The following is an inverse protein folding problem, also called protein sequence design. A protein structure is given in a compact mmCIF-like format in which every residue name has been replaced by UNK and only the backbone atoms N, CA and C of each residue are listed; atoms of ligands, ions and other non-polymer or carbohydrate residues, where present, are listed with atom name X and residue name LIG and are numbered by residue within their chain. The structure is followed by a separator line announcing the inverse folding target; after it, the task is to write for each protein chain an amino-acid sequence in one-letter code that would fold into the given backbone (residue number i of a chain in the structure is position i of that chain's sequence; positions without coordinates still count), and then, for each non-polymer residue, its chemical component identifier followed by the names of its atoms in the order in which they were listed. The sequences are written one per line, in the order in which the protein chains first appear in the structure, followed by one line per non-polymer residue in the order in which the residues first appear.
data_IF_108816290797
#
_entry.id   IF_108816290797
#
_cell.length_a   1.000
_cell.length_b   1.000
_cell.length_c   1.000
_cell.angle_alpha   90.00
_cell.angle_beta   90.00
_cell.angle_gamma   90.00
#
_symmetry.space_group_name_H-M   'P 1'
#
loop_
_entity.id
_entity.type
_entity.pdbx_description
1 polymer ?
#
# COMPACT_ATOMS: atom_id res chain seq x y z
N UNK A 1 16.76 -8.18 -20.09
CA UNK A 1 15.57 -8.20 -20.62
C UNK A 1 15.55 -9.60 -20.82
N UNK A 2 16.19 -9.78 -22.00
CA UNK A 2 16.34 -11.50 -22.74
C UNK A 2 16.72 -12.43 -22.48
N UNK A 3 17.35 -12.71 -20.85
CA UNK A 3 17.38 -13.89 -20.29
C UNK A 3 15.77 -14.41 -19.24
N UNK A 4 14.80 -12.88 -19.20
CA UNK A 4 13.58 -13.36 -18.61
C UNK A 4 12.77 -14.23 -19.73
N UNK A 5 13.22 -14.07 -21.05
CA UNK A 5 12.04 -14.52 -22.12
C UNK A 5 12.65 -15.99 -22.35
N UNK A 6 13.99 -16.15 -22.31
CA UNK A 6 14.73 -17.65 -22.71
C UNK A 6 13.86 -18.20 -21.37
N UNK A 7 13.78 -18.15 -19.96
CA UNK A 7 13.12 -19.06 -18.92
C UNK A 7 12.21 -19.45 -18.97
N UNK A 8 11.16 -18.61 -19.33
CA UNK A 8 9.75 -18.41 -19.49
C UNK A 8 9.53 -19.84 -20.96
N UNK A 9 10.30 -20.07 -21.82
CA UNK A 9 10.42 -20.58 -22.99
C UNK A 9 10.78 -22.19 -22.20
N UNK A 10 11.48 -22.25 -22.00
CA UNK A 10 11.90 -23.40 -20.86
C UNK A 10 11.30 -24.24 -20.17
N UNK A 11 10.55 -23.28 -19.12
CA UNK A 11 9.55 -23.80 -18.74
C UNK A 11 7.89 -24.14 -19.24
N UNK A 12 7.96 -24.16 -20.59
CA UNK A 12 6.72 -24.42 -21.21
C UNK A 12 7.16 -26.18 -22.46
N UNK A 13 8.17 -26.85 -21.71
CA UNK A 13 8.67 -27.31 -22.91
C UNK A 13 8.45 -29.01 -21.95
N UNK A 14 8.04 -29.09 -21.43
CA UNK A 14 8.03 -30.49 -20.33
C UNK A 14 6.61 -30.78 -20.85
N UNK A 15 6.48 -31.36 -22.48
CA UNK A 15 5.52 -32.36 -22.62
C UNK A 15 6.10 -33.38 -23.47
N UNK A 16 6.43 -34.81 -23.11
CA UNK A 16 6.41 -35.46 -23.85
C UNK A 16 5.45 -36.12 -24.98
N UNK A 17 6.04 -35.57 -25.99
CA UNK A 17 5.25 -36.15 -27.32
C UNK A 17 6.19 -36.43 -28.84
N UNK A 18 6.36 -37.23 -28.66
CA UNK A 18 7.35 -37.94 -30.41
C UNK A 18 7.44 -37.11 -31.09
N UNK A 19 9.06 -37.26 -31.06
CA UNK A 19 9.67 -36.99 -32.69
C UNK A 19 9.13 -37.36 -33.86
N UNK A 20 8.44 -36.52 -34.80
CA UNK A 20 8.64 -36.79 -35.99
C UNK A 20 7.48 -36.04 -36.83
N UNK A 21 8.04 -34.29 -36.81
CA UNK A 21 8.06 -33.13 -37.42
C UNK A 21 9.03 -33.02 -38.53
N UNK A 22 9.22 -32.87 -39.80
CA UNK A 22 10.23 -32.41 -40.47
C UNK A 22 10.42 -30.76 -40.28
N UNK A 23 11.66 -30.40 -40.59
CA UNK A 23 11.70 -28.84 -40.05
C UNK A 23 11.63 -27.91 -41.45
N UNK A 24 10.31 -27.62 -41.74
CA UNK A 24 9.96 -27.23 -42.56
C UNK A 24 11.00 -25.71 -42.42
N UNK A 25 11.91 -25.76 -43.44
CA UNK A 25 12.54 -24.20 -43.83
C UNK A 25 11.27 -23.54 -44.13
N UNK A 26 11.05 -22.27 -43.49
CA UNK A 26 10.35 -21.08 -43.58
C UNK A 26 10.91 -20.51 -44.70
N UNK A 27 10.48 -20.38 -46.15
CA UNK A 27 10.64 -19.35 -46.78
C UNK A 27 10.32 -18.32 -46.65
N UNK A 28 11.82 -17.24 -46.96
CA UNK A 28 11.71 -15.84 -46.87
C UNK A 28 10.40 -15.76 -47.79
N UNK A 29 9.06 -15.37 -47.52
CA UNK A 29 8.09 -14.60 -48.77
C UNK A 29 8.87 -13.08 -49.37
N UNK A 30 9.44 -13.20 -50.19
CA UNK A 30 9.82 -12.41 -50.87
C UNK A 30 8.23 -12.02 -52.14
N UNK A 31 8.49 -10.46 -52.02
CA UNK A 31 7.58 -9.86 -52.57
C UNK A 31 7.63 -10.44 -53.68
N UNK A 32 6.37 -10.89 -54.58
CA UNK A 32 6.65 -11.53 -55.61
C UNK A 32 6.75 -9.91 -56.89
N UNK A 33 7.98 -10.32 -57.60
CA UNK A 33 8.86 -9.67 -58.74
C UNK A 33 7.45 -8.54 -59.34
N UNK A 34 6.17 -8.33 -59.14
CA UNK A 34 5.08 -7.31 -60.20
C UNK A 34 4.96 -6.48 -58.95
N UNK A 35 5.14 -6.85 -57.36
CA UNK A 35 4.01 -5.99 -56.37
C UNK A 35 5.02 -4.38 -56.40
N UNK A 36 4.17 -3.46 -56.50
CA UNK A 36 4.41 -2.31 -55.94
C UNK A 36 5.51 -1.50 -54.63
N UNK A 37 6.25 -1.61 -54.56
CA UNK A 37 7.18 -1.47 -53.39
C UNK A 37 6.37 -0.42 -52.19
N UNK A 38 5.01 0.05 -52.96
CA UNK A 38 3.83 0.79 -51.79
C UNK A 38 2.68 0.63 -52.21
N UNK A 39 1.79 -0.70 -51.48
CA UNK A 39 0.93 -1.13 -51.95
C UNK A 39 -0.42 0.23 -51.70
N UNK A 40 -1.18 0.52 -52.14
CA UNK A 40 -2.40 1.06 -52.21
C UNK A 40 -2.65 1.15 -51.02
N UNK A 41 -3.70 2.30 -50.35
CA UNK A 41 -4.45 2.92 -49.08
C UNK A 41 -5.80 1.43 -48.95
N UNK A 42 -6.40 1.77 -50.20
CA UNK A 42 -7.11 0.34 -50.36
C UNK A 42 -7.03 -1.09 -50.26
N UNK A 43 -5.94 -1.75 -50.49
CA UNK A 43 -5.12 -2.76 -50.20
C UNK A 43 -5.20 -3.07 -48.81
N UNK A 44 -4.27 -2.16 -48.27
CA UNK A 44 -4.15 -1.94 -46.60
C UNK A 44 -4.83 -1.78 -45.82
N UNK A 45 -6.21 -1.23 -46.29
CA UNK A 45 -7.42 -1.55 -45.52
C UNK A 45 -8.36 -2.82 -45.63
N UNK A 46 -8.62 -3.61 -46.73
CA UNK A 46 -8.68 -4.76 -47.01
C UNK A 46 -7.63 -5.54 -46.07
N UNK A 47 -6.59 -6.04 -46.06
CA UNK A 47 -5.79 -6.72 -45.72
C UNK A 47 -6.34 -6.60 -44.02
N UNK A 48 -6.22 -5.71 -43.18
CA UNK A 48 -6.52 -4.65 -41.75
C UNK A 48 -7.88 -5.61 -41.68
N UNK A 49 -8.82 -5.08 -42.42
CA UNK A 49 -10.49 -5.29 -42.37
C UNK A 49 -10.21 -6.99 -42.54
N UNK A 50 -9.69 -8.20 -43.26
CA UNK A 50 -9.69 -9.61 -43.27
C UNK A 50 -9.12 -10.26 -42.18
N UNK A 51 -7.73 -9.61 -41.36
CA UNK A 51 -7.50 -10.24 -40.27
C UNK A 51 -7.50 -9.35 -39.39
N UNK A 52 -8.19 -8.37 -39.02
CA UNK A 52 -8.27 -8.12 -37.68
C UNK A 52 -9.94 -7.26 -37.30
N UNK A 53 -10.63 -7.77 -38.59
CA UNK A 53 -12.13 -7.65 -38.11
C UNK A 53 -12.86 -8.96 -38.72
N UNK A 54 -12.48 -9.46 -39.23
CA UNK A 54 -13.09 -10.83 -40.36
C UNK A 54 -12.69 -12.20 -39.50
N UNK A 55 -11.44 -11.84 -39.06
CA UNK A 55 -10.85 -12.90 -38.37
C UNK A 55 -9.57 -14.27 -38.83
N UNK A 56 -9.73 -13.67 -40.51
CA UNK A 56 -8.62 -14.61 -41.28
C UNK A 56 -7.08 -14.70 -40.52
N UNK A 57 -6.69 -15.62 -40.48
CA UNK A 57 -5.17 -15.70 -40.24
C UNK A 57 -4.32 -14.87 -41.44
N UNK A 58 -3.58 -13.94 -40.54
CA UNK A 58 -2.53 -13.14 -41.29
C UNK A 58 -1.56 -13.36 -42.22
N UNK A 59 -1.02 -15.14 -41.71
CA UNK A 59 -0.26 -15.85 -42.39
C UNK A 59 -1.04 -16.02 -44.00
N UNK A 60 -2.18 -16.37 -43.70
CA UNK A 60 -3.43 -16.56 -45.07
C UNK A 60 -3.45 -15.60 -46.08
N UNK A 61 -3.81 -14.23 -45.08
CA UNK A 61 -3.87 -12.84 -45.89
C UNK A 61 -2.69 -12.46 -46.38
N UNK A 62 -1.10 -12.80 -45.56
CA UNK A 62 0.23 -12.19 -45.98
C UNK A 62 0.18 -13.37 -47.39
N UNK A 63 -0.12 -14.38 -47.32
CA UNK A 63 0.53 -15.30 -48.41
C UNK A 63 -0.22 -14.67 -49.82
N UNK A 64 -2.17 -14.53 -49.72
CA UNK A 64 -2.52 -14.04 -50.81
C UNK A 64 -2.76 -12.94 -51.39
N UNK A 65 -1.93 -12.10 -50.73
CA UNK A 65 -1.51 -10.44 -51.00
C UNK A 65 -0.49 -9.91 -51.24
N UNK A 66 0.30 -11.29 -51.08
CA UNK A 66 2.07 -11.24 -51.40
C UNK A 66 2.87 -10.23 -50.49
N UNK A 67 2.33 -9.53 -49.48
CA UNK A 67 3.11 -8.74 -48.60
C UNK A 67 3.38 -9.26 -47.47
N UNK A 68 4.39 -8.88 -46.69
CA UNK A 68 5.35 -9.69 -45.24
C UNK A 68 3.94 -9.70 -44.54
N UNK A 69 4.04 -10.32 -43.32
CA UNK A 69 3.21 -10.71 -41.82
C UNK A 69 3.47 -9.60 -41.68
N UNK A 70 4.87 -8.77 -40.82
CA UNK A 70 5.53 -7.80 -40.06
C UNK A 70 4.77 -6.38 -41.29
N UNK A 71 4.57 -6.33 -42.68
CA UNK A 71 4.28 -4.56 -43.17
C UNK A 71 2.49 -4.64 -42.83
N UNK A 72 1.92 -6.15 -42.72
CA UNK A 72 0.20 -5.82 -42.60
C UNK A 72 0.31 -5.66 -40.54
N UNK A 73 0.86 -5.96 -39.43
CA UNK A 73 1.00 -5.25 -38.42
C UNK A 73 1.33 -3.96 -38.41
N UNK A 74 2.35 -3.21 -39.23
CA UNK A 74 2.55 -2.14 -39.02
C UNK A 74 1.73 -1.21 -39.73
N UNK A 75 0.85 -2.04 -40.57
CA UNK A 75 -0.26 -0.66 -41.67
C UNK A 75 -1.17 -1.02 -40.39
N UNK A 76 -1.45 -2.41 -39.42
CA UNK A 76 -2.60 -2.11 -37.99
C UNK A 76 -2.47 -1.03 -37.46
N UNK A 77 -1.11 -0.92 -37.26
CA UNK A 77 -0.82 -0.22 -35.52
C UNK A 77 -0.62 1.26 -36.67
N UNK A 78 -0.29 1.52 -37.47
CA UNK A 78 -0.15 2.84 -38.09
C UNK A 78 -1.99 3.12 -38.05
N UNK A 79 -2.81 2.44 -38.84
CA UNK A 79 -4.47 2.47 -39.04
C UNK A 79 -4.85 2.93 -37.26
N UNK A 80 -4.74 1.98 -36.32
CA UNK A 80 -4.99 1.89 -35.40
C UNK A 80 -4.65 3.52 -34.21
N UNK A 81 -3.34 4.13 -34.61
CA UNK A 81 -2.78 5.58 -34.31
C UNK A 81 -3.76 6.82 -35.07
N UNK A 82 -3.52 6.42 -36.06
CA UNK A 82 -3.91 7.54 -37.38
C UNK A 82 -4.97 7.33 -38.44
N UNK A 83 -5.64 6.53 -37.89
CA UNK A 83 -7.07 5.89 -39.12
C UNK A 83 -6.67 5.85 -40.80
N UNK A 84 -7.30 5.64 -41.53
CA UNK A 84 -7.25 5.84 -42.51
C UNK A 84 -6.03 6.81 -43.25
N UNK A 85 -5.76 7.99 -42.73
CA UNK A 85 -4.57 8.84 -43.22
C UNK A 85 -3.03 8.40 -42.49
N UNK A 86 -3.13 7.54 -41.74
CA UNK A 86 -2.33 6.65 -40.90
C UNK A 86 -1.42 5.98 -42.49
N UNK A 87 -2.06 5.32 -43.33
CA UNK A 87 -2.17 4.37 -44.44
C UNK A 87 -1.58 4.85 -45.45
N UNK A 88 -1.57 6.36 -45.52
CA UNK A 88 -1.64 7.10 -47.31
C UNK A 88 -0.05 7.52 -46.91
N UNK A 89 0.20 7.31 -48.24
CA UNK A 89 1.95 8.37 -48.20
C UNK A 89 2.21 9.06 -48.55
N UNK A 90 3.20 9.71 -47.60
CA UNK A 90 3.84 10.86 -47.86
C UNK A 90 4.05 11.51 -48.13
N UNK A 91 3.61 11.51 -49.79
CA UNK A 91 4.53 12.06 -51.16
C UNK A 91 3.39 12.30 -52.06
N UNK A 92 1.94 12.45 -51.91
CA UNK A 92 0.87 12.70 -52.29
C UNK A 92 0.73 14.68 -51.58
N UNK A 93 1.67 15.19 -52.15
CA UNK A 93 1.45 16.51 -52.49
C UNK A 93 -0.17 16.84 -53.31
N UNK A 94 -1.12 17.38 -52.36
CA UNK A 94 -2.03 17.70 -53.25
C UNK A 94 -1.91 19.09 -54.20
N UNK A 95 -1.69 18.85 -55.85
CA UNK A 95 -1.93 20.21 -56.52
C UNK A 95 -2.97 20.10 -55.82
N UNK A 96 -3.06 21.58 -55.79
CA UNK A 96 -3.97 23.12 -55.67
C UNK A 96 -4.36 23.28 -57.00
N UNK A 97 -5.30 22.62 -57.62
CA UNK A 97 -5.64 22.86 -58.41
C UNK A 97 -6.90 24.39 -58.14
N UNK A 98 -6.77 25.48 -58.92
CA UNK A 98 -7.80 26.83 -58.72
C UNK A 98 -8.98 26.28 -59.17
N UNK A 99 -10.14 26.26 -58.58
CA UNK A 99 -11.10 25.85 -59.05
C UNK A 99 -12.21 26.74 -58.86
N UNK A 100 -12.41 27.56 -59.92
CA UNK A 100 -13.24 28.69 -60.12
C UNK A 100 -14.74 28.13 -59.45
N UNK A 101 -15.26 28.97 -58.21
CA UNK A 101 -16.68 28.24 -57.44
C UNK A 101 -17.60 29.04 -57.85
N UNK A 102 -18.64 28.53 -58.90
CA UNK A 102 -19.77 28.89 -59.05
C UNK A 102 -20.70 28.22 -58.78
N UNK A 103 -21.12 28.22 -57.16
CA UNK A 103 -21.33 27.12 -56.43
C UNK A 103 -23.04 27.05 -56.77
N UNK A 104 -23.57 26.18 -57.01
CA UNK A 104 -25.09 25.51 -57.32
C UNK A 104 -26.01 25.77 -55.92
N UNK A 105 -27.15 25.96 -56.01
CA UNK A 105 -27.90 26.12 -54.89
C UNK A 105 -28.08 24.70 -53.69
N UNK A 106 -27.52 23.94 -54.38
CA UNK A 106 -27.17 22.41 -53.38
C UNK A 106 -26.26 22.31 -52.78
N UNK A 107 -24.95 22.81 -53.73
CA UNK A 107 -23.77 22.74 -52.68
C UNK A 107 -23.59 23.40 -51.25
N UNK A 108 -24.75 24.87 -51.70
CA UNK A 108 -24.80 25.59 -50.24
C UNK A 108 -25.62 25.22 -48.66
N UNK A 109 -26.24 24.11 -49.05
CA UNK A 109 -27.03 22.90 -48.25
C UNK A 109 -25.75 22.20 -48.00
N UNK A 110 -25.14 21.75 -48.38
CA UNK A 110 -24.24 20.53 -48.20
C UNK A 110 -23.14 21.87 -47.32
N UNK A 111 -21.95 22.73 -48.01
CA UNK A 111 -21.77 24.13 -47.22
C UNK A 111 -22.07 23.65 -45.54
N UNK A 112 -23.55 23.88 -45.62
CA UNK A 112 -23.72 24.40 -44.05
C UNK A 112 -23.83 23.62 -43.11
N UNK A 113 -24.48 22.44 -43.69
CA UNK A 113 -24.02 21.16 -43.35
C UNK A 113 -22.71 20.80 -42.67
N UNK A 114 -22.01 20.36 -43.27
CA UNK A 114 -20.45 20.65 -43.24
C UNK A 114 -19.88 21.45 -41.66
N UNK A 115 -19.95 22.55 -42.13
CA UNK A 115 -19.68 23.83 -40.76
C UNK A 115 -20.62 23.49 -39.64
N UNK A 116 -21.80 22.90 -39.08
CA UNK A 116 -22.24 22.81 -38.60
C UNK A 116 -21.57 21.15 -37.85
N UNK A 117 -21.56 20.04 -38.84
CA UNK A 117 -20.52 18.92 -38.51
C UNK A 117 -19.17 19.64 -37.43
N UNK A 118 -18.26 20.59 -38.48
CA UNK A 118 -17.39 21.00 -37.75
C UNK A 118 -17.93 21.53 -36.10
N UNK A 119 -18.47 22.32 -36.24
CA UNK A 119 -18.83 23.14 -35.17
C UNK A 119 -19.47 21.86 -33.67
N UNK A 120 -19.84 21.00 -34.19
CA UNK A 120 -20.15 20.01 -32.97
C UNK A 120 -18.37 19.31 -32.89
N UNK A 121 -17.86 18.96 -33.83
CA UNK A 121 -16.34 18.11 -33.53
C UNK A 121 -15.96 19.20 -33.05
N UNK A 122 -15.39 20.42 -32.98
CA UNK A 122 -14.71 21.34 -32.06
C UNK A 122 -15.41 21.29 -30.49
N UNK A 123 -16.74 21.47 -31.11
CA UNK A 123 -17.51 20.96 -29.33
C UNK A 123 -17.20 20.19 -28.28
N UNK A 124 -17.06 18.82 -29.29
CA UNK A 124 -16.79 17.16 -28.19
C UNK A 124 -15.04 17.50 -28.15
N UNK A 125 -14.05 18.15 -28.85
CA UNK A 125 -13.05 18.58 -28.84
C UNK A 125 -12.58 19.27 -27.35
N UNK A 126 -13.52 20.11 -27.24
CA UNK A 126 -13.55 21.07 -26.05
C UNK A 126 -13.64 20.69 -24.98
N UNK A 127 -15.05 19.63 -24.60
CA UNK A 127 -15.65 18.61 -24.01
C UNK A 127 -14.67 17.50 -23.30
N UNK A 128 -13.61 17.03 -24.43
CA UNK A 128 -12.67 16.17 -24.05
C UNK A 128 -11.22 17.03 -23.13
N UNK A 129 -11.12 17.47 -24.03
CA UNK A 129 -9.96 18.40 -23.16
C UNK A 129 -10.15 19.00 -22.03
N UNK A 130 -11.31 19.59 -21.42
CA UNK A 130 -11.94 19.87 -19.91
C UNK A 130 -11.68 18.25 -19.46
N UNK A 131 -12.30 17.56 -19.68
CA UNK A 131 -12.54 16.20 -19.26
C UNK A 131 -11.22 15.80 -18.87
N UNK A 132 -10.07 15.87 -19.67
CA UNK A 132 -8.64 15.22 -19.60
C UNK A 132 -8.40 16.00 -18.36
N UNK A 133 -8.11 17.54 -18.34
CA UNK A 133 -8.30 18.36 -17.33
C UNK A 133 -8.67 18.61 -15.66
N UNK A 134 -9.76 18.51 -15.87
CA UNK A 134 -10.76 18.28 -14.47
C UNK A 134 -10.44 17.05 -14.05
N UNK A 135 -10.72 16.06 -14.91
CA UNK A 135 -10.44 15.17 -14.14
C UNK A 135 -9.09 14.27 -13.97
N UNK A 136 -8.20 14.74 -14.32
CA UNK A 136 -6.52 14.17 -14.04
C UNK A 136 -6.81 12.62 -15.10
N UNK A 137 -7.62 12.02 -15.70
CA UNK A 137 -7.13 10.97 -16.14
C UNK A 137 -6.34 10.53 -16.82
N UNK A 138 -6.18 9.44 -17.28
CA UNK A 138 -5.17 8.91 -18.57
C UNK A 138 -6.21 9.05 -19.67
N UNK A 139 -5.17 9.26 -20.79
CA UNK A 139 -5.56 9.35 -22.58
C UNK A 139 -6.48 7.89 -22.42
N UNK A 140 -7.59 8.62 -23.11
CA UNK A 140 -8.53 7.56 -23.36
C UNK A 140 -9.60 7.58 -22.93
N UNK A 141 -10.78 8.77 -22.07
CA UNK A 141 -11.44 8.70 -21.31
C UNK A 141 -12.61 8.71 -22.59
N UNK A 142 -13.47 7.60 -22.03
CA UNK A 142 -14.66 7.06 -22.93
C UNK A 142 -15.63 8.35 -22.05
N UNK A 143 -16.23 9.30 -22.77
CA UNK A 143 -17.24 10.26 -22.19
C UNK A 143 -18.44 9.52 -21.89
N UNK A 144 -18.92 8.38 -22.61
CA UNK A 144 -20.02 7.59 -21.97
C UNK A 144 -20.06 6.88 -20.73
N UNK A 145 -18.81 6.77 -20.44
CA UNK A 145 -18.48 5.85 -19.16
C UNK A 145 -18.26 6.97 -18.18
N UNK A 146 -18.46 8.15 -17.85
CA UNK A 146 -18.40 9.51 -16.61
C UNK A 146 -19.56 9.60 -15.68
N UNK A 147 -19.47 9.08 -14.62
CA UNK A 147 -20.27 9.51 -13.84
C UNK A 147 -21.06 10.42 -13.82
N UNK A 148 -22.47 10.97 -13.62
CA UNK A 148 -23.32 12.25 -14.08
C UNK A 148 -22.93 13.16 -13.23
N UNK A 149 -21.95 13.33 -11.69
CA UNK A 149 -21.35 14.36 -11.46
C UNK A 149 -20.00 14.52 -11.82
N UNK A 150 -19.46 13.59 -12.45
CA UNK A 150 -18.20 14.07 -13.45
C UNK A 150 -18.61 15.12 -15.04
N UNK A 151 -19.50 14.46 -15.58
CA UNK A 151 -20.50 15.03 -16.40
C UNK A 151 -20.96 16.51 -16.27
N UNK A 152 -21.29 16.81 -14.96
CA UNK A 152 -22.10 18.21 -14.83
C UNK A 152 -20.86 18.97 -14.44
N UNK A 153 -19.35 19.16 -13.97
CA UNK A 153 -18.08 19.14 -13.62
C UNK A 153 -17.66 19.38 -15.30
N UNK A 154 -17.25 18.86 -16.30
CA UNK A 154 -17.45 18.90 -17.50
C UNK A 154 -18.28 20.00 -18.30
N UNK A 155 -19.66 19.57 -18.15
CA UNK A 155 -20.41 20.85 -18.72
C UNK A 155 -20.53 21.93 -18.44
N UNK A 156 -20.47 22.46 -17.17
CA UNK A 156 -20.42 23.68 -16.54
C UNK A 156 -19.17 24.56 -17.08
N UNK A 157 -17.46 23.27 -16.68
CA UNK A 157 -15.98 24.66 -17.54
C UNK A 157 -16.45 24.85 -19.02
N UNK A 158 -17.45 24.16 -19.73
CA UNK A 158 -17.63 24.60 -20.81
C UNK A 158 -18.64 26.08 -21.24
N UNK A 159 -19.04 26.01 -20.01
CA UNK A 159 -20.80 27.25 -19.56
C UNK A 159 -20.48 28.13 -21.05
N UNK A 160 -19.15 28.86 -20.97
CA UNK A 160 -19.06 29.96 -21.63
C UNK A 160 -19.67 30.15 -23.16
N UNK A 161 -19.08 28.81 -23.57
CA UNK A 161 -18.46 28.70 -24.81
C UNK A 161 -20.09 28.01 -25.70
N UNK A 162 -20.46 27.21 -25.11
CA UNK A 162 -21.55 26.53 -25.97
C UNK A 162 -22.51 26.34 -25.08
N UNK A 163 -23.97 26.82 -25.71
CA UNK A 163 -25.61 26.75 -24.86
C UNK A 163 -25.71 24.97 -24.11
N UNK A 164 -26.51 25.48 -23.14
CA UNK A 164 -26.58 23.75 -22.16
C UNK A 164 -27.35 23.05 -22.74
N UNK A 165 -27.91 22.85 -24.29
CA UNK A 165 -28.67 22.04 -24.32
C UNK A 165 -27.93 21.17 -25.66
N UNK A 166 -27.00 21.88 -25.76
CA UNK A 166 -25.96 21.30 -26.70
C UNK A 166 -24.95 20.31 -25.91
N UNK A 167 -24.38 20.90 -25.02
CA UNK A 167 -23.48 20.49 -23.81
C UNK A 167 -24.36 19.19 -23.21
N UNK A 168 -25.66 19.32 -23.29
CA UNK A 168 -26.03 17.82 -22.55
C UNK A 168 -26.63 16.94 -23.62
N UNK A 169 -26.75 17.00 -24.42
CA UNK A 169 -26.79 16.21 -25.91
C UNK A 169 -25.50 15.41 -26.07
N UNK A 170 -24.47 16.58 -26.15
CA UNK A 170 -22.93 15.30 -26.58
C UNK A 170 -22.76 14.36 -24.90
N UNK A 171 -22.79 15.12 -23.95
CA UNK A 171 -22.87 14.02 -22.68
C UNK A 171 -23.71 12.97 -22.39
N UNK A 172 -24.78 12.97 -23.59
CA UNK A 172 -25.77 12.12 -23.29
C UNK A 172 -26.30 12.07 -22.00
N UNK A 173 -26.81 13.38 -21.35
CA UNK A 173 -27.32 13.30 -20.03
C UNK A 173 -28.50 14.66 -19.85
N UNK A 174 -29.40 13.37 -19.15
CA UNK A 174 -30.49 14.39 -19.18
C UNK A 174 -30.86 15.79 -18.62
N UNK A 175 -31.66 16.66 -18.85
CA UNK A 175 -31.71 18.16 -18.19
C UNK A 175 -31.90 17.96 -16.63
N UNK A 176 -32.88 17.06 -16.56
CA UNK A 176 -33.52 16.94 -14.81
C UNK A 176 -31.93 16.30 -14.08
N UNK A 177 -31.92 14.80 -14.91
CA UNK A 177 -30.37 14.68 -14.05
C UNK A 177 -28.71 15.94 -13.98
N UNK A 178 -28.98 16.79 -14.71
CA UNK A 178 -28.11 18.03 -14.88
C UNK A 178 -28.36 19.07 -12.99
N UNK A 179 -29.63 19.36 -13.10
CA UNK A 179 -30.07 19.80 -12.42
C UNK A 179 -30.35 19.02 -11.26
N UNK A 180 -30.48 18.11 -11.09
CA UNK A 180 -30.48 17.36 -9.62
C UNK A 180 -28.80 17.28 -9.43
N UNK A 181 -28.10 16.45 -10.47
CA UNK A 181 -26.60 16.63 -9.61
C UNK A 181 -25.95 18.08 -9.37
N UNK A 182 -26.61 19.08 -9.96
CA UNK A 182 -26.07 20.35 -9.74
C UNK A 182 -26.34 20.55 -8.36
N UNK A 183 -27.98 20.33 -7.62
CA UNK A 183 -28.24 20.57 -6.59
C UNK A 183 -27.72 19.56 -5.24
N UNK A 184 -27.26 18.24 -5.77
CA UNK A 184 -26.61 18.14 -4.94
C UNK A 184 -25.07 18.13 -4.38
N UNK A 185 -24.80 18.88 -5.37
CA UNK A 185 -23.07 19.14 -5.38
C UNK A 185 -23.09 20.52 -4.41
N UNK A 186 -24.34 20.91 -4.65
CA UNK A 186 -24.41 22.04 -3.79
C UNK A 186 -24.53 21.87 -2.41
N UNK A 187 -25.07 20.90 -1.31
CA UNK A 187 -25.55 20.40 -0.89
C UNK A 187 -24.39 20.20 0.26
N UNK A 188 -24.55 20.68 1.64
CA UNK A 188 -23.49 21.04 2.44
C UNK A 188 -22.77 19.16 2.67
N UNK A 189 -21.67 18.92 2.47
CA UNK A 189 -20.88 17.57 3.01
C UNK A 189 -21.66 16.83 4.05
N UNK A 190 -22.64 16.32 4.39
CA UNK A 190 -23.33 15.19 5.62
C UNK A 190 -22.25 15.14 6.40
N UNK A 191 -21.17 14.62 6.00
CA UNK A 191 -20.02 14.28 6.97
C UNK A 191 -18.98 15.19 7.63
N UNK A 192 -19.25 16.60 7.19
CA UNK A 192 -18.13 16.98 7.50
C UNK A 192 -17.29 16.99 8.82
N UNK A 193 -17.66 17.24 9.88
CA UNK A 193 -17.84 17.53 10.78
C UNK A 193 -17.30 15.75 10.84
N UNK A 194 -17.41 14.76 10.35
CA UNK A 194 -16.91 13.15 10.73
C UNK A 194 -15.35 13.25 10.18
N UNK A 195 -15.56 14.17 9.04
CA UNK A 195 -14.22 14.36 8.51
C UNK A 195 -13.27 14.77 9.40
N UNK A 196 -13.57 15.66 9.78
CA UNK A 196 -12.51 16.33 10.58
C UNK A 196 -12.40 15.28 11.52
N UNK A 197 -12.75 14.53 12.21
CA UNK A 197 -12.68 13.95 13.64
C UNK A 197 -11.76 12.87 12.92
N UNK A 198 -11.79 11.90 12.17
CA UNK A 198 -11.31 10.80 11.42
C UNK A 198 -9.81 11.94 11.03
N UNK A 199 -9.54 12.97 10.85
CA UNK A 199 -8.17 13.22 10.58
C UNK A 199 -7.81 13.76 11.83
N UNK A 200 -8.59 14.11 13.12
CA UNK A 200 -7.78 14.38 14.27
C UNK A 200 -7.06 13.09 15.15
N UNK A 201 -7.97 11.90 14.83
CA UNK A 201 -7.76 10.79 15.39
C UNK A 201 -6.51 10.48 14.84
N UNK A 202 -6.82 10.20 13.19
CA UNK A 202 -5.44 9.96 12.46
C UNK A 202 -4.51 10.21 12.89
N UNK A 203 -4.02 11.58 13.34
CA UNK A 203 -3.14 12.31 13.03
C UNK A 203 -2.31 12.14 14.74
N UNK A 204 -2.82 12.46 16.05
CA UNK A 204 -2.98 11.83 17.04
C UNK A 204 -2.70 10.52 17.21
N UNK A 205 -3.06 9.53 16.51
CA UNK A 205 -2.00 8.46 16.72
C UNK A 205 -1.45 8.03 15.50
N UNK A 206 -0.38 8.73 15.19
CA UNK A 206 0.76 8.91 14.67
C UNK A 206 1.12 8.57 13.03
N UNK A 207 -1.11 8.85 12.69
CA UNK A 207 -0.93 8.50 11.26
C UNK A 207 -0.69 7.15 10.83
N UNK A 208 -0.75 6.11 11.82
CA UNK A 208 -0.36 4.38 11.86
C UNK A 208 -1.91 3.81 12.17
N UNK A 209 -3.15 4.38 12.21
CA UNK A 209 -4.91 3.52 12.44
C UNK A 209 -5.18 3.93 11.00
N UNK A 210 -5.43 2.46 10.52
CA UNK A 210 -6.47 2.41 9.37
C UNK A 210 -7.92 2.20 9.28
N UNK A 211 -8.84 1.93 8.79
CA UNK A 211 -10.24 2.28 8.97
C UNK A 211 -10.73 1.79 10.09
N UNK A 212 -10.19 0.62 10.73
CA UNK A 212 -11.21 -0.06 11.57
C UNK A 212 -10.78 0.26 13.09
N UNK A 213 -9.49 0.69 13.14
CA UNK A 213 -9.19 1.46 14.60
C UNK A 213 -9.80 2.94 14.57
N UNK A 214 -9.76 3.63 13.73
CA UNK A 214 -10.69 4.84 13.92
C UNK A 214 -11.74 4.83 13.84
N UNK A 215 -12.35 3.81 13.27
CA UNK A 215 -13.90 3.26 13.56
C UNK A 215 -14.18 3.12 14.82
N UNK A 216 -13.37 2.78 15.54
CA UNK A 216 -13.90 2.22 17.30
C UNK A 216 -13.42 3.50 18.06
N UNK A 217 -12.18 4.43 17.73
CA UNK A 217 -12.43 5.77 18.45
C UNK A 217 -13.47 6.41 18.19
N UNK A 218 -13.38 6.56 16.64
CA UNK A 218 -15.06 7.47 16.90
C UNK A 218 -16.37 6.99 17.21
N UNK A 219 -16.23 5.60 17.22
CA UNK A 219 -17.56 4.90 18.38
C UNK A 219 -16.93 5.22 20.05
N UNK A 220 -16.21 5.19 20.27
CA UNK A 220 -15.71 5.25 21.87
C UNK A 220 -15.92 6.78 22.45
N UNK A 221 -15.89 8.10 20.71
CA UNK A 221 -16.16 9.24 21.42
C UNK A 221 -17.89 9.94 21.00
N UNK A 222 -19.04 8.31 20.43
CA UNK A 222 -20.18 8.34 20.28
C UNK A 222 -20.60 8.97 19.46
N UNK A 223 -19.45 8.75 18.53
CA UNK A 223 -19.90 9.07 17.01
C UNK A 223 -20.82 7.72 16.36
N UNK A 224 -21.54 7.87 15.94
CA UNK A 224 -22.37 6.52 15.01
C UNK A 224 -22.49 6.44 13.57
N UNK A 225 -20.98 6.28 12.68
CA UNK A 225 -21.09 6.25 11.58
C UNK A 225 -20.22 4.40 11.03
N UNK A 226 -20.71 4.16 10.20
CA UNK A 226 -20.90 2.91 9.29
C UNK A 226 -19.09 2.18 9.12
N UNK A 227 -18.36 1.65 9.39
CA UNK A 227 -16.68 1.20 8.93
C UNK A 227 -16.77 1.46 7.49
N UNK A 228 -17.73 1.41 6.66
CA UNK A 228 -17.72 1.61 5.72
C UNK A 228 -17.42 2.89 4.63
N UNK A 229 -17.97 4.10 5.51
CA UNK A 229 -18.14 5.11 5.25
C UNK A 229 -16.63 5.94 5.95
N UNK A 230 -16.45 5.62 6.94
CA UNK A 230 -15.05 6.03 7.50
C UNK A 230 -13.78 5.17 6.13
N UNK A 231 -13.78 3.82 6.53
CA UNK A 231 -13.06 3.80 5.03
C UNK A 231 -13.03 4.76 3.80
N UNK A 232 -14.26 5.37 3.10
CA UNK A 232 -14.54 5.52 1.74
C UNK A 232 -14.06 7.14 2.40
N UNK A 233 -14.07 8.34 3.43
CA UNK A 233 -13.65 8.95 4.28
C UNK A 233 -12.21 9.24 4.00
N UNK A 234 -11.62 8.09 4.42
CA UNK A 234 -10.06 7.84 4.34
C UNK A 234 -9.34 8.04 3.49
N UNK A 235 -10.37 6.92 2.07
CA UNK A 235 -9.53 7.12 0.75
C UNK A 235 -9.96 8.60 0.08
N UNK A 236 -11.05 9.23 0.10
CA UNK A 236 -10.98 10.45 -0.16
C UNK A 236 -10.51 11.53 -0.08
N UNK A 237 -9.63 11.94 1.28
CA UNK A 237 -8.89 12.38 2.63
C UNK A 237 -7.12 11.78 1.79
N UNK A 238 -7.29 10.52 1.11
CA UNK A 238 -6.07 10.28 1.05
C UNK A 238 -5.09 9.55 2.61
N UNK A 239 -5.96 9.27 3.38
CA UNK A 239 -5.26 8.75 4.73
C UNK A 239 -5.09 7.55 4.99
N UNK A 240 -3.66 7.45 3.98
CA UNK A 240 -3.05 6.23 4.11
C UNK A 240 -2.09 5.53 5.14
N UNK A 241 -2.32 4.55 5.58
CA UNK A 241 -0.97 3.78 6.67
C UNK A 241 0.02 3.85 5.58
N UNK A 242 1.29 3.91 5.94
CA UNK A 242 2.62 3.88 5.55
C UNK A 242 3.19 2.62 5.69
N UNK A 243 3.26 1.73 4.67
CA UNK A 243 3.74 0.11 4.82
C UNK A 243 4.69 0.00 3.65
N UNK A 244 5.81 -0.25 4.11
CA UNK A 244 6.77 -0.68 3.64
C UNK A 244 7.03 -2.70 3.00
N UNK A 245 7.45 -3.11 1.87
CA UNK A 245 7.39 -4.20 2.07
C UNK A 245 8.49 -4.92 2.25
N UNK A 246 8.48 -5.68 3.51
CA UNK A 246 10.74 -6.23 4.01
C UNK A 246 10.62 -7.47 3.03
N UNK A 247 12.08 -7.27 2.09
CA UNK A 247 12.36 -8.69 1.37
C UNK A 247 12.79 -9.47 2.56
N UNK A 248 12.80 -11.00 2.31
CA UNK A 248 12.61 -11.86 2.57
C UNK A 248 14.50 -12.03 2.73
N UNK A 249 14.84 -12.10 4.28
CA UNK A 249 16.50 -12.64 4.61
C UNK A 249 16.66 -14.02 4.45
N UNK A 250 17.64 -14.06 4.28
CA UNK A 250 18.32 -15.51 4.33
C UNK A 250 19.37 -15.64 5.65
N UNK A 251 19.51 -16.60 6.53
CA UNK A 251 20.04 -16.59 7.95
C UNK A 251 21.33 -17.62 7.51
N UNK A 252 22.43 -17.35 8.31
CA UNK A 252 23.83 -17.36 8.13
C UNK A 252 23.99 -18.91 9.04
N UNK A 253 24.96 -19.43 8.51
CA UNK A 253 24.39 -20.63 8.46
C UNK A 253 26.07 -21.08 9.96
N UNK A 254 26.41 -21.18 10.88
CA UNK A 254 27.93 -21.24 12.02
C UNK A 254 27.83 -20.96 13.44
N UNK A 255 27.45 -21.93 13.57
CA UNK A 255 27.66 -21.86 15.18
C UNK A 255 27.94 -23.39 16.18
N UNK A 256 28.90 -23.77 17.03
CA UNK A 256 28.97 -24.84 18.22
C UNK A 256 28.93 -24.12 19.35
N UNK A 257 27.66 -24.20 20.01
CA UNK A 257 27.56 -23.98 21.31
C UNK A 257 26.64 -24.91 22.54
N UNK A 258 26.67 -24.77 23.50
CA UNK A 258 25.96 -26.23 23.97
C UNK A 258 24.15 -25.75 23.84
N UNK A 259 23.28 -26.45 23.78
CA UNK A 259 22.20 -26.33 23.21
C UNK A 259 21.41 -25.78 24.35
N UNK A 260 20.70 -24.64 24.41
CA UNK A 260 19.47 -23.83 25.31
C UNK A 260 18.44 -24.71 23.98
N UNK A 261 17.09 -25.45 25.30
CA UNK A 261 16.49 -25.93 24.39
C UNK A 261 14.91 -24.84 24.02
N UNK A 262 14.44 -25.29 23.06
CA UNK A 262 13.12 -24.03 22.14
C UNK A 262 12.18 -24.84 22.87
N UNK A 263 11.77 -24.29 24.47
CA UNK A 263 10.95 -24.61 25.24
C UNK A 263 9.68 -23.85 24.52
N UNK A 264 9.49 -22.51 24.43
CA UNK A 264 7.93 -22.04 23.88
C UNK A 264 7.87 -22.57 22.44
N UNK A 265 8.27 -23.06 21.42
CA UNK A 265 8.39 -23.75 20.49
C UNK A 265 7.01 -23.28 19.10
N UNK A 266 7.46 -21.77 19.28
CA UNK A 266 6.47 -21.12 18.54
C UNK A 266 4.92 -21.03 19.44
N UNK A 267 4.79 -21.13 20.29
CA UNK A 267 3.57 -21.07 21.34
C UNK A 267 3.80 -19.59 21.86
N UNK A 268 3.18 -18.76 21.18
CA UNK A 268 3.71 -17.33 22.16
C UNK A 268 2.86 -16.67 22.62
N UNK A 269 1.76 -17.51 22.75
CA UNK A 269 0.24 -17.37 23.88
C UNK A 269 0.62 -17.64 25.23
N UNK A 270 0.33 -16.27 25.99
CA UNK A 270 0.30 -16.57 27.58
C UNK A 270 -0.97 -16.56 27.65
N UNK A 271 -1.76 -16.99 29.17
CA UNK A 271 -2.79 -16.83 30.16
C UNK A 271 -3.12 -16.19 30.70
N UNK A 272 -1.84 -15.35 31.30
CA UNK A 272 -1.23 -14.53 32.25
C UNK A 272 -0.49 -13.42 31.96
N UNK A 273 -0.11 -12.13 32.86
CA UNK A 273 1.00 -11.37 32.43
C UNK A 273 2.15 -12.40 32.77
N UNK A 274 3.35 -11.78 32.90
CA UNK A 274 4.67 -12.08 33.55
C UNK A 274 4.71 -13.72 33.24
N UNK A 275 4.06 -14.47 32.34
CA UNK A 275 4.36 -16.19 32.05
C UNK A 275 5.30 -16.20 31.15
N UNK A 276 5.82 -15.82 30.09
CA UNK A 276 5.92 -15.60 28.25
C UNK A 276 6.69 -14.58 28.34
N UNK A 277 7.88 -14.21 28.19
CA UNK A 277 8.64 -13.06 27.88
C UNK A 277 9.62 -13.39 26.41
N UNK A 278 9.06 -12.31 25.80
CA UNK A 278 10.41 -12.60 24.42
C UNK A 278 11.08 -11.62 24.66
N UNK A 279 12.34 -12.00 24.12
CA UNK A 279 13.76 -10.45 23.93
C UNK A 279 14.42 -10.48 22.97
N UNK A 280 14.63 -9.64 22.27
CA UNK A 280 15.55 -9.37 20.92
C UNK A 280 15.90 -8.13 20.71
N UNK A 281 17.21 -7.66 19.76
CA UNK A 281 17.66 -6.58 19.74
C UNK A 281 17.17 -6.28 18.28
N UNK A 282 17.04 -4.55 18.26
CA UNK A 282 17.01 -4.14 16.69
C UNK A 282 17.75 -2.93 16.49
N UNK A 283 18.56 -2.88 15.63
CA UNK A 283 19.30 -1.79 14.88
C UNK A 283 18.38 -0.26 14.49
N UNK A 284 18.87 0.89 14.21
CA UNK A 284 18.47 1.56 13.72
C UNK A 284 19.09 2.31 13.39
N UNK A 285 19.48 2.70 12.39
CA UNK A 285 20.92 3.69 11.23
C UNK A 285 19.89 4.50 10.83
N UNK A 286 20.43 6.41 11.72
CA UNK A 286 19.99 7.32 11.15
C UNK A 286 21.51 7.97 10.66
N UNK A 287 21.11 9.29 9.93
CA UNK A 287 22.70 9.83 9.74
C UNK A 287 23.54 10.16 10.49
N UNK A 288 23.17 10.84 11.79
CA UNK A 288 23.49 10.94 12.82
C UNK A 288 24.22 10.08 14.21
N UNK A 289 23.90 8.26 13.30
CA UNK A 289 24.87 7.02 14.21
C UNK A 289 23.68 5.97 13.70
N UNK A 290 24.53 5.06 14.62
CA UNK A 290 23.46 3.90 15.18
C UNK A 290 22.86 4.11 16.41
N UNK A 291 21.51 3.35 16.68
CA UNK A 291 21.22 3.19 17.97
C UNK A 291 20.29 1.62 17.75
N UNK A 292 20.80 1.31 19.14
CA UNK A 292 20.51 -0.49 18.98
C UNK A 292 19.00 -0.35 20.08
N UNK A 293 17.91 -0.77 20.15
CA UNK A 293 16.95 -1.32 21.34
C UNK A 293 17.20 -2.63 21.56
N UNK A 294 17.07 -2.89 22.67
CA UNK A 294 16.57 -4.15 23.38
C UNK A 294 16.05 -3.69 24.20
N UNK A 295 14.68 -4.76 24.01
CA UNK A 295 13.21 -4.95 24.53
C UNK A 295 12.80 -6.11 25.20
N UNK A 296 11.62 -6.20 26.20
CA UNK A 296 11.05 -7.45 26.27
C UNK A 296 9.64 -7.56 26.16
N UNK A 297 9.24 -8.24 25.85
CA UNK A 297 7.47 -8.55 24.77
C UNK A 297 6.56 -9.64 25.91
N UNK A 298 5.67 -9.46 26.83
CA UNK A 298 5.01 -9.99 27.41
C UNK A 298 3.99 -10.78 26.17
N UNK A 299 4.25 -12.01 25.96
CA UNK A 299 3.21 -12.71 25.52
C UNK A 299 1.55 -12.92 25.60
N UNK A 300 1.31 -12.53 26.81
CA UNK A 300 0.01 -11.99 26.71
C UNK A 300 -0.92 -11.38 26.23
N UNK A 301 -0.41 -9.94 26.34
CA UNK A 301 -0.57 -9.08 25.41
C UNK A 301 -0.18 -8.01 24.95
N UNK A 302 1.11 -8.27 24.22
CA UNK A 302 2.29 -7.98 23.64
C UNK A 302 2.44 -6.80 24.13
N UNK A 303 2.73 -6.56 25.48
CA UNK A 303 3.13 -5.64 26.16
C UNK A 303 4.84 -5.16 26.41
N UNK A 304 5.30 -4.07 26.11
CA UNK A 304 6.86 -3.69 25.84
C UNK A 304 7.15 -3.87 27.50
N UNK A 305 7.28 -4.55 28.25
CA UNK A 305 7.87 -4.77 30.05
C UNK A 305 8.98 -3.90 30.02
N UNK A 306 10.08 -3.80 29.48
CA UNK A 306 10.80 -3.00 30.09
C UNK A 306 11.67 -2.75 28.23
N UNK A 307 12.69 -1.91 27.99
CA UNK A 307 13.53 -1.41 26.91
C UNK A 307 15.02 -0.79 27.40
N UNK A 308 15.74 -0.84 26.51
CA UNK A 308 16.91 -0.23 27.15
C UNK A 308 17.60 0.51 25.53
N UNK A 309 18.11 1.28 25.59
CA UNK A 309 18.61 2.29 23.69
C UNK A 309 19.85 2.46 24.54
N UNK A 310 20.89 1.83 23.47
CA UNK A 310 22.20 2.49 23.10
C UNK A 310 22.49 2.44 22.14
N UNK A 311 23.56 2.97 22.07
CA UNK A 311 25.16 3.71 20.76
C UNK A 311 25.32 2.59 20.43
N UNK A 312 26.27 1.66 21.30
CA UNK A 312 26.29 0.43 20.96
C UNK A 312 25.97 -0.89 22.05
N UNK A 313 26.01 -2.05 20.92
CA UNK A 313 25.46 -3.49 20.78
C UNK A 313 26.30 -3.87 22.36
N UNK A 314 26.47 -3.23 23.27
CA UNK A 314 27.12 -4.18 24.55
C UNK A 314 25.96 -4.96 25.44
N UNK A 315 27.05 -5.17 26.53
CA UNK A 315 26.38 -6.34 27.92
C UNK A 315 25.61 -5.71 28.85
N UNK A 316 25.82 -4.30 28.79
CA UNK A 316 24.84 -4.15 29.27
C UNK A 316 23.50 -2.83 28.82
N UNK A 317 23.36 -2.66 28.12
CA UNK A 317 21.95 -2.79 27.00
C UNK A 317 21.05 -3.62 26.82
N UNK A 318 21.45 -4.86 27.49
CA UNK A 318 20.73 -6.08 27.38
C UNK A 318 20.59 -6.44 28.80
N UNK A 319 21.62 -6.32 29.80
CA UNK A 319 22.06 -6.87 31.18
C UNK A 319 21.04 -5.66 31.93
N UNK A 320 20.94 -4.23 31.86
CA UNK A 320 20.54 -3.20 32.70
C UNK A 320 18.73 -3.61 32.16
N UNK A 321 18.74 -3.81 31.18
CA UNK A 321 16.85 -4.16 30.69
C UNK A 321 16.82 -5.02 31.59
N UNK A 322 17.35 -5.87 31.30
CA UNK A 322 16.59 -7.43 32.45
C UNK A 322 16.60 -7.23 33.43
N UNK A 323 17.40 -6.67 34.36
CA UNK A 323 17.51 -6.18 35.67
C UNK A 323 16.28 -5.35 35.87
N UNK A 324 16.15 -4.16 35.36
CA UNK A 324 14.74 -3.12 35.50
C UNK A 324 13.51 -3.95 35.29
N UNK A 325 13.76 -5.07 34.64
CA UNK A 325 12.45 -5.78 34.12
C UNK A 325 12.06 -7.07 35.13
N UNK A 326 13.16 -7.36 35.87
CA UNK A 326 13.34 -8.48 37.23
C UNK A 326 12.36 -7.52 38.23
N UNK A 327 12.95 -6.56 38.76
CA UNK A 327 12.69 -5.35 39.46
C UNK A 327 11.27 -5.52 39.60
N UNK A 328 10.26 -5.84 37.88
CA UNK A 328 8.71 -5.44 38.50
C UNK A 328 7.96 -6.49 38.49
N UNK A 329 8.96 -7.88 38.55
CA UNK A 329 7.85 -8.97 38.89
C UNK A 329 7.76 -8.95 40.52
N UNK A 330 6.59 -9.86 40.92
CA UNK A 330 6.25 -10.43 41.93
C UNK A 330 7.31 -11.64 42.32
N UNK A 331 7.40 -11.44 43.79
CA UNK A 331 8.12 -12.99 44.26
C UNK A 331 7.62 -14.34 43.66
N UNK A 332 6.43 -14.57 42.90
CA UNK A 332 5.93 -15.95 42.71
C UNK A 332 5.36 -15.20 41.29
N UNK A 333 6.30 -14.54 40.60
CA UNK A 333 6.54 -14.28 39.01
C UNK A 333 7.64 -15.20 38.20
N UNK A 334 7.69 -16.21 37.67
CA UNK A 334 9.15 -16.42 37.24
C UNK A 334 8.83 -16.81 35.66
N UNK A 335 8.86 -15.68 35.11
CA UNK A 335 8.39 -16.20 33.64
C UNK A 335 9.93 -16.43 32.85
N UNK A 336 9.17 -17.32 31.68
CA UNK A 336 10.12 -18.40 30.39
C UNK A 336 10.61 -17.05 29.87
N UNK A 337 12.08 -17.00 29.68
CA UNK A 337 12.30 -16.08 28.50
C UNK A 337 13.12 -16.55 27.67
N UNK A 338 12.39 -16.18 26.61
CA UNK A 338 12.77 -16.65 25.15
C UNK A 338 13.42 -15.55 24.32
N UNK A 339 15.04 -16.04 23.88
CA UNK A 339 15.87 -14.97 22.92
C UNK A 339 15.93 -15.82 21.98
N UNK A 340 16.36 -14.91 20.74
CA UNK A 340 17.75 -15.74 19.56
C UNK A 340 18.56 -16.08 20.57
N UNK A 341 19.09 -17.22 19.41
CA UNK A 341 20.73 -17.22 19.78
C UNK A 341 22.12 -16.16 19.15
N UNK A 342 21.45 -14.87 19.96
CA UNK A 342 22.74 -13.58 19.75
C UNK A 342 23.14 -14.02 21.15
N UNK A 343 24.91 -13.72 20.93
CA UNK A 343 25.95 -13.58 21.52
C UNK A 343 25.69 -13.39 23.17
N UNK A 344 24.88 -12.23 22.74
CA UNK A 344 24.14 -11.10 24.07
C UNK A 344 23.71 -12.03 25.53
N UNK A 345 22.91 -12.94 24.61
CA UNK A 345 22.33 -13.94 25.54
C UNK A 345 22.65 -15.58 26.04
N UNK A 346 24.63 -15.45 25.67
CA UNK A 346 24.82 -16.00 26.36
C UNK A 346 26.33 -15.57 27.23
N UNK A 347 26.35 -14.14 27.16
CA UNK A 347 26.92 -13.60 28.32
C UNK A 347 27.15 -14.31 30.04
N UNK A 348 28.30 -14.33 30.71
CA UNK A 348 28.06 -14.58 31.94
C UNK A 348 26.97 -14.29 33.16
N UNK A 349 27.03 -12.66 32.65
CA UNK A 349 26.17 -11.62 33.47
C UNK A 349 24.86 -12.06 33.48
N UNK A 350 24.59 -12.44 31.91
CA UNK A 350 22.94 -12.45 31.68
C UNK A 350 22.53 -13.82 32.29
N UNK A 351 23.35 -14.79 32.00
CA UNK A 351 22.92 -16.25 32.42
C UNK A 351 22.74 -15.91 34.58
N UNK A 352 23.70 -15.65 35.10
CA UNK A 352 23.62 -15.55 36.84
C UNK A 352 22.18 -14.65 36.73
N UNK A 353 22.34 -13.16 36.15
CA UNK A 353 21.00 -12.49 36.47
C UNK A 353 19.37 -13.52 36.44
N UNK A 354 19.59 -14.44 35.31
CA UNK A 354 18.43 -15.32 34.92
C UNK A 354 18.41 -16.52 35.93
N UNK A 355 19.89 -16.87 36.56
CA UNK A 355 19.61 -17.75 37.81
C UNK A 355 19.24 -17.68 38.40
N UNK A 356 19.82 -16.18 39.28
CA UNK A 356 19.10 -15.56 40.39
C UNK A 356 17.94 -15.55 40.67
N UNK A 357 17.60 -15.01 39.59
CA UNK A 357 15.90 -14.47 39.65
C UNK A 357 15.08 -14.97 39.23
N UNK A 358 15.80 -16.42 39.40
CA UNK A 358 14.90 -17.80 39.10
C UNK A 358 13.92 -18.10 37.32
N UNK A 359 14.22 -17.90 36.64
CA UNK A 359 13.75 -17.17 35.31
C UNK A 359 14.37 -18.62 34.49
N UNK A 360 13.29 -19.04 33.70
CA UNK A 360 13.63 -20.29 32.81
C UNK A 360 13.79 -19.41 31.47
N UNK A 361 15.31 -19.94 30.90
CA UNK A 361 15.59 -19.42 29.61
C UNK A 361 15.44 -20.84 28.40
N UNK A 362 15.09 -20.30 27.79
CA UNK A 362 14.82 -20.58 26.19
C UNK A 362 15.34 -19.94 24.79
N UNK A 363 15.54 -20.85 23.95
CA UNK A 363 16.24 -20.27 23.12
C UNK A 363 15.82 -20.89 21.47
N UNK A 364 15.45 -19.90 20.22
CA UNK A 364 15.04 -20.37 19.15
C UNK A 364 16.34 -21.41 18.78
N UNK A 365 15.70 -22.29 17.56
CA UNK A 365 16.71 -23.03 17.03
C UNK A 365 17.37 -22.70 15.92
N UNK A 366 18.29 -23.21 15.84
CA UNK A 366 19.46 -22.88 14.96
C UNK A 366 19.04 -22.68 13.35
N UNK A 367 18.98 -21.35 12.89
CA UNK A 367 18.31 -21.22 11.76
C UNK A 367 16.76 -21.20 11.59
N UNK A 368 16.36 -20.76 12.69
CA UNK A 368 14.52 -21.03 12.38
C UNK A 368 14.33 -19.70 13.32
N UNK A 369 14.37 -18.89 12.18
CA UNK A 369 13.86 -17.53 12.21
C UNK A 369 11.91 -17.44 12.64
N UNK A 370 11.41 -18.40 11.99
CA UNK A 370 9.89 -18.55 12.59
C UNK A 370 9.81 -18.85 14.36
N UNK A 371 10.80 -18.93 15.25
CA UNK A 371 10.98 -19.04 16.32
C UNK A 371 10.84 -17.92 17.26
N UNK A 372 11.06 -16.58 16.36
CA UNK A 372 11.61 -15.43 17.55
C UNK A 372 9.96 -14.61 16.57
N UNK A 373 9.12 -14.93 15.23
CA UNK A 373 8.06 -14.22 14.46
C UNK A 373 7.58 -13.07 15.32
N UNK A 374 6.51 -13.24 16.70
CA UNK A 374 6.23 -12.60 17.40
C UNK A 374 6.84 -11.42 17.79
N UNK A 375 8.39 -11.35 18.10
CA UNK A 375 9.44 -10.14 18.44
C UNK A 375 9.58 -9.67 17.25
N UNK A 376 9.82 -10.33 15.80
CA UNK A 376 10.29 -9.72 14.44
C UNK A 376 8.80 -8.94 13.99
N UNK A 377 7.79 -9.40 14.54
CA UNK A 377 6.80 -9.18 13.93
C UNK A 377 6.25 -7.71 15.06
N UNK A 378 7.16 -7.50 16.30
CA UNK A 378 6.89 -5.93 16.94
C UNK A 378 7.95 -5.07 15.61
N UNK A 379 8.95 -5.61 16.04
CA UNK A 379 10.13 -4.70 15.57
C UNK A 379 9.24 -4.18 13.64
N UNK A 380 8.98 -5.05 13.03
CA UNK A 380 8.84 -4.92 11.97
C UNK A 380 7.32 -3.65 11.88
N UNK A 381 6.26 -3.76 12.97
CA UNK A 381 5.51 -2.56 13.11
C UNK A 381 5.94 -1.29 13.38
N UNK A 382 6.85 -1.33 14.30
CA UNK A 382 7.56 -0.51 15.16
C UNK A 382 8.53 0.58 13.63
N UNK A 383 9.30 -0.07 13.26
CA UNK A 383 9.71 0.19 12.07
C UNK A 383 8.90 1.16 10.61
N UNK A 384 7.87 0.17 11.07
CA UNK A 384 6.55 0.98 9.86
C UNK A 384 6.53 2.00 10.49
N UNK A 385 5.65 1.91 11.47
CA UNK A 385 5.01 2.57 12.22
C UNK A 385 5.98 4.00 12.36
N UNK A 386 6.72 4.72 12.93
CA UNK A 386 7.70 5.15 13.62
C UNK A 386 9.29 5.23 12.51
N UNK A 387 10.05 4.53 11.96
CA UNK A 387 11.06 5.04 11.48
C UNK A 387 11.32 5.19 10.04
N UNK A 388 10.70 3.77 9.21
CA UNK A 388 10.35 4.27 7.89
C UNK A 388 9.74 5.32 6.90
N UNK A 389 9.99 6.00 6.40
CA UNK A 389 9.26 7.28 5.44
C UNK A 389 8.58 8.21 6.02
N UNK A 390 10.34 8.55 6.82
CA UNK A 390 10.03 9.77 7.92
C UNK A 390 11.79 9.85 7.80
N UNK A 391 12.03 11.40 6.95
CA UNK A 391 13.60 11.97 7.03
C UNK A 391 14.22 11.90 8.33
N UNK A 392 15.45 10.98 8.67
CA UNK A 392 15.94 11.60 9.85
C UNK A 392 16.98 12.76 9.84
N UNK A 393 17.33 13.38 8.76
CA UNK A 393 18.16 14.50 8.48
C UNK A 393 18.32 15.85 9.14
N UNK A 394 19.45 15.75 9.75
CA UNK A 394 19.21 17.01 10.96
C UNK A 394 18.52 16.64 12.50
N UNK A 395 18.25 15.28 12.85
CA UNK A 395 17.80 14.33 14.24
C UNK A 395 18.73 14.22 14.70
N UNK A 396 19.19 15.10 15.38
CA UNK A 396 20.28 14.32 17.25
C UNK A 396 19.99 12.84 17.40
N UNK A 397 21.02 12.44 17.98
CA UNK A 397 21.07 11.09 18.70
C UNK A 397 20.09 10.85 19.41
N UNK A 398 19.79 11.83 20.41
CA UNK A 398 19.54 12.09 21.48
C UNK A 398 17.61 12.54 21.48
N UNK A 399 17.28 13.51 20.45
CA UNK A 399 16.21 13.45 19.09
C UNK A 399 15.25 11.81 19.17
N UNK A 400 16.33 11.11 18.37
CA UNK A 400 15.54 9.93 17.80
C UNK A 400 15.80 8.83 19.08
N UNK A 401 15.87 8.61 20.27
CA UNK A 401 16.19 8.59 21.79
C UNK A 401 14.78 8.83 22.46
N UNK A 402 14.48 9.94 22.43
CA UNK A 402 12.78 10.38 22.77
C UNK A 402 11.87 10.28 21.98
N UNK A 403 12.65 10.29 20.55
CA UNK A 403 11.10 9.22 19.61
C UNK A 403 11.14 7.94 19.78
N UNK A 404 11.76 6.98 19.99
CA UNK A 404 12.07 5.49 20.35
C UNK A 404 11.25 5.56 21.40
N UNK A 405 11.51 6.30 22.52
CA UNK A 405 10.80 6.40 23.76
C UNK A 405 9.27 6.57 23.85
N UNK A 406 9.09 7.72 23.18
CA UNK A 406 7.76 8.01 23.12
C UNK A 406 6.62 7.14 22.24
N UNK A 407 7.53 6.49 20.98
CA UNK A 407 6.68 5.33 20.35
C UNK A 407 6.15 4.36 21.66
N UNK A 408 7.32 4.06 22.25
CA UNK A 408 6.85 2.43 23.08
C UNK A 408 6.13 2.97 24.16
N UNK A 409 6.21 4.00 24.77
CA UNK A 409 5.42 4.89 25.50
C UNK A 409 3.88 4.66 24.90
N UNK A 410 3.50 5.32 23.90
CA UNK A 410 2.56 5.17 23.29
C UNK A 410 1.94 4.10 22.50
N UNK A 411 2.58 2.92 22.50
CA UNK A 411 2.19 1.87 21.95
C UNK A 411 1.73 1.22 23.35
N UNK A 412 2.35 0.92 24.18
CA UNK A 412 1.69 0.45 25.67
C UNK A 412 0.37 1.25 26.08
N UNK A 413 0.28 2.49 26.09
CA UNK A 413 -0.79 3.25 27.05
C UNK A 413 -2.07 3.92 25.82
N UNK A 414 -1.88 3.65 24.88
CA UNK A 414 -2.62 4.47 23.42
C UNK A 414 -2.93 3.72 22.46
N UNK A 415 -1.84 3.00 21.70
CA UNK A 415 -2.01 1.96 21.17
C UNK A 415 -2.88 0.90 20.68
N UNK A 416 -4.22 1.30 20.38
CA UNK A 416 -5.39 -0.15 20.51
C UNK A 416 -4.94 -1.43 19.66
N UNK A 417 -5.35 -2.51 20.07
CA UNK A 417 -4.96 -3.74 19.50
C UNK A 417 -6.56 -4.50 19.18
N UNK A 418 -6.68 -4.72 18.00
CA UNK A 418 -8.15 -5.94 18.01
C UNK A 418 -8.12 -7.06 18.72
N UNK A 419 -6.59 -7.65 18.82
CA UNK A 419 -6.70 -8.58 19.52
C UNK A 419 -6.92 -8.68 21.50
N UNK A 420 -6.84 -7.39 21.43
CA UNK A 420 -7.15 -6.76 22.75
C UNK A 420 -8.78 -6.08 23.22
N UNK A 421 -9.70 -6.60 22.40
CA UNK A 421 -11.07 -5.42 22.26
C UNK A 421 -10.68 -3.87 21.79
N UNK A 422 -9.61 -3.55 21.11
CA UNK A 422 -9.34 -2.35 20.65
C UNK A 422 -9.17 -1.72 21.99
N UNK A 423 -8.33 -2.06 22.85
CA UNK A 423 -7.72 -1.61 24.13
C UNK A 423 -6.23 -2.06 23.65
N UNK A 424 -5.56 -0.54 24.56
CA UNK A 424 -3.89 -0.67 24.30
C UNK A 424 -3.60 -1.64 25.41
N UNK A 425 -2.26 -2.15 25.04
CA UNK A 425 -1.71 -2.93 26.70
C UNK A 425 -2.42 -2.92 27.67
N UNK A 426 -1.78 -1.56 28.19
CA UNK A 426 -2.14 -1.12 29.97
C UNK A 426 -3.73 -1.10 30.21
N UNK A 427 -4.23 -0.57 29.09
CA UNK A 427 -5.81 -0.54 29.20
C UNK A 427 -6.82 -1.79 29.03
N UNK A 428 -5.72 -3.04 28.73
CA UNK A 428 -6.48 -4.09 28.59
C UNK A 428 -6.24 -4.57 30.06
N UNK A 429 -4.85 -4.70 31.06
CA UNK A 429 -4.55 -4.86 32.04
C UNK A 429 -5.69 -4.70 32.71
N UNK A 430 -5.56 -3.01 33.28
CA UNK A 430 -6.55 -2.31 33.73
C UNK A 430 -8.16 -2.45 33.93
N UNK A 431 -8.39 -3.25 32.76
CA UNK A 431 -9.66 -3.54 32.46
C UNK A 431 -9.59 -5.25 33.51
N UNK A 432 -8.73 -6.37 33.19
CA UNK A 432 -8.63 -7.02 33.69
C UNK A 432 -8.87 -7.20 35.25
N UNK A 433 -8.14 -6.02 36.06
CA UNK A 433 -8.24 -5.85 37.54
C UNK A 433 -9.37 -5.18 37.89
N UNK A 434 -9.93 -4.43 37.12
CA UNK A 434 -11.26 -4.23 37.78
C UNK A 434 -12.58 -5.41 36.93
N UNK A 435 -12.46 -5.86 36.37
CA UNK A 435 -13.23 -7.64 35.88
C UNK A 435 -13.25 -8.37 37.53
N UNK A 436 -12.41 -8.50 37.61
CA UNK A 436 -12.00 -9.25 38.49
C UNK A 436 -12.34 -9.16 40.03
N UNK A 437 -12.25 -7.17 40.53
CA UNK A 437 -12.69 -6.83 41.49
C UNK A 437 -14.01 -6.60 41.48
N UNK A 438 -15.18 -6.50 40.63
CA UNK A 438 -16.61 -6.38 40.51
C UNK A 438 -16.72 -8.31 40.65
N UNK A 439 -16.22 -9.22 40.61
CA UNK A 439 -16.74 -10.42 40.51
C UNK A 439 -15.94 -11.13 41.76
N UNK A 440 -15.72 -10.85 42.70
CA UNK A 440 -15.07 -10.81 43.98
C UNK A 440 -14.05 -11.81 44.02
N UNK A 441 -13.82 -12.10 43.11
CA UNK A 441 -13.08 -13.24 43.12
C UNK A 441 -11.55 -13.01 43.98
N UNK A 442 -10.98 -13.16 44.74
CA UNK A 442 -9.88 -13.01 45.90
C UNK A 442 -9.59 -11.35 45.59
N UNK A 443 -9.65 -10.68 47.10
CA UNK A 443 -9.52 -9.50 47.35
C UNK A 443 -7.98 -9.39 47.45
N UNK A 444 -7.23 -10.34 47.88
CA UNK A 444 -5.40 -10.42 47.86
C UNK A 444 -4.93 -9.76 46.85
N UNK A 445 -5.37 -10.37 45.66
CA UNK A 445 -4.79 -10.82 44.58
C UNK A 445 -5.06 -9.37 43.74
N UNK A 446 -5.73 -8.23 44.18
CA UNK A 446 -6.13 -7.40 43.75
C UNK A 446 -5.29 -6.11 44.67
N UNK A 447 -5.02 -6.00 45.89
CA UNK A 447 -4.00 -5.05 46.35
C UNK A 447 -2.60 -5.03 45.62
N UNK A 448 -2.38 -5.87 45.32
CA UNK A 448 -1.10 -6.56 44.84
C UNK A 448 -0.81 -6.17 43.54
N UNK A 449 -2.21 -6.73 42.57
CA UNK A 449 -1.65 -5.84 41.48
C UNK A 449 -2.26 -4.04 40.90
N UNK A 450 -2.99 -3.96 41.96
CA UNK A 450 -3.47 -2.43 41.83
C UNK A 450 -2.27 -1.44 42.34
N UNK A 451 -1.14 -2.00 43.56
CA UNK A 451 -0.07 -2.08 43.81
C UNK A 451 0.66 -1.26 42.50
N UNK A 452 0.76 -2.86 41.84
CA UNK A 452 2.14 -3.09 40.99
C UNK A 452 2.05 -2.22 39.72
N UNK A 453 0.55 -1.49 39.42
CA UNK A 453 0.33 -0.74 38.23
C UNK A 453 0.19 0.60 38.79
N UNK A 454 -0.45 1.18 39.79
CA UNK A 454 -0.45 2.27 40.71
C UNK A 454 1.47 2.54 40.62
N UNK A 455 2.59 1.64 41.45
CA UNK A 455 3.87 2.27 41.29
C UNK A 455 4.42 2.44 39.44
N UNK A 456 4.10 1.96 39.04
CA UNK A 456 4.18 1.82 37.39
C UNK A 456 3.86 3.18 36.72
N UNK A 457 2.58 3.57 37.30
CA UNK A 457 2.58 4.70 36.54
C UNK A 457 2.90 6.21 37.60
N UNK A 458 3.06 6.18 38.67
CA UNK A 458 3.68 6.87 39.38
C UNK A 458 5.71 7.16 39.05
N UNK A 459 6.13 6.19 38.44
CA UNK A 459 7.22 6.48 38.01
C UNK A 459 7.92 7.12 36.84
N UNK A 460 6.65 6.42 35.99
CA UNK A 460 6.35 7.40 34.50
C UNK A 460 6.04 8.84 34.71
N UNK A 461 5.53 9.48 35.74
CA UNK A 461 5.40 10.61 35.74
C UNK A 461 6.08 11.62 36.14
N UNK A 462 7.32 10.40 37.45
CA UNK A 462 8.24 10.94 37.91
C UNK A 462 9.17 11.44 36.85
N UNK A 463 9.78 10.51 35.82
CA UNK A 463 10.37 11.22 34.96
C UNK A 463 10.52 11.88 33.88
N UNK A 464 8.75 12.96 33.73
CA UNK A 464 8.32 13.80 32.87
C UNK A 464 8.69 15.04 33.84
N UNK A 465 9.21 15.07 35.48
CA UNK A 465 8.83 15.94 35.83
C UNK A 465 10.40 17.28 36.22
N UNK A 466 11.43 15.91 35.76
CA UNK A 466 12.47 16.90 36.11
C UNK A 466 13.61 17.53 34.80
N UNK A 467 12.62 18.79 34.35
CA UNK A 467 13.97 19.46 33.13
C UNK A 467 13.02 20.75 33.20
N UNK A 468 13.44 21.29 34.38
CA UNK A 468 13.77 22.66 33.80
C UNK A 468 14.69 23.13 34.98
N UNK A 469 16.03 23.74 34.63
CA UNK A 469 16.90 24.09 35.25
C UNK A 469 16.55 25.67 34.80
N UNK A 470 16.65 26.85 35.91
CA UNK A 470 16.70 28.21 36.05
C UNK A 470 17.90 28.91 34.78
#
# INVERSE_FOLDING_TARGET
MYRWYERKLAEKTNYHGSLDKPYIIKEKIINAPNHPRIPDTSLKLEAIKRCFSLGEGVEYVSRDIGYSRVSIYSWYRKYKKFGVAGLMSSKKQIKRENIDFNVEPSEQQDISELQDQIKQLQMEVDILKEALGLLKKDQGINMMKLKNHEKVVVIDAVEDKYPLHQRLKCLCMAKSSYYYQKSVMKRPDKYAKIRIQIKMIFQKNRNCYGYRRIYEELKKIGITVSEKIVRRIMKEENLTVPTKHIKKYSSYKGEITPEVDNIINRDFHAERPNTKWLIDITEFAIPAGKVYLSLIIDCFDGMVVKWNIRTTPDSILVNKMLEDAISTLSPYEHPLVHTDRGFHYRWSGWIEQMRVAGLTRSMSKKGCSPDNAACEGFFGRLKNEMFYGRSWIGVTMDDFVNELNSYINWYNTKRIKKSLGYMSPVEYRHSLVLFYADNQICPYFYLLLYLIISVHNKFSYFLTSDTHPD
#
